data_IF_523450406377
#
_entry.id   IF_523450406377
#
_cell.length_a   1.000
_cell.length_b   1.000
_cell.length_c   1.000
_cell.angle_alpha   90.00
_cell.angle_beta   90.00
_cell.angle_gamma   90.00
#
_symmetry.space_group_name_H-M   'P 1'
#
loop_
_entity.id
_entity.type
_entity.pdbx_description
1 polymer ?
#
# COMPACT_ATOMS: atom_id res chain seq x y z
N UNK A 1 6.61 25.90 -6.49
CA UNK A 1 6.62 25.52 -6.94
C UNK A 1 6.95 24.30 -7.26
N UNK A 2 6.70 23.93 -7.93
CA UNK A 2 6.13 22.75 -8.30
C UNK A 2 6.79 22.03 -9.09
N UNK A 3 7.97 22.36 -9.35
CA UNK A 3 8.77 21.37 -10.22
C UNK A 3 9.65 20.37 -9.30
N UNK A 4 10.01 21.01 -8.19
CA UNK A 4 10.71 19.64 -7.63
C UNK A 4 9.88 19.22 -6.45
N UNK A 5 8.65 19.42 -6.48
CA UNK A 5 7.21 18.73 -5.60
C UNK A 5 7.20 17.60 -6.68
N UNK A 6 6.64 17.84 -8.38
CA UNK A 6 6.48 17.74 -8.88
C UNK A 6 7.43 15.97 -9.08
N UNK A 7 8.58 16.07 -8.74
CA UNK A 7 10.00 14.86 -9.37
C UNK A 7 9.92 14.15 -7.69
N UNK A 8 9.26 14.72 -6.42
CA UNK A 8 9.12 14.13 -5.21
C UNK A 8 8.50 13.02 -5.51
N UNK A 9 6.70 13.69 -6.29
CA UNK A 9 5.67 13.14 -6.08
C UNK A 9 5.86 11.51 -6.49
N UNK A 10 6.25 11.59 -8.27
CA UNK A 10 6.95 10.76 -9.13
C UNK A 10 7.77 9.58 -8.54
N UNK A 11 8.56 9.92 -7.75
CA UNK A 11 9.40 9.19 -6.65
C UNK A 11 8.36 8.67 -5.34
N UNK A 12 7.80 9.13 -5.06
CA UNK A 12 6.88 8.82 -3.96
C UNK A 12 5.82 7.71 -4.91
N UNK A 13 5.27 8.33 -5.60
CA UNK A 13 4.30 7.49 -6.53
C UNK A 13 5.06 6.11 -7.03
N UNK A 14 6.16 6.26 -7.39
CA UNK A 14 6.30 5.03 -8.02
C UNK A 14 6.91 3.84 -6.77
N UNK A 15 7.71 4.61 -5.87
CA UNK A 15 7.81 3.44 -4.32
C UNK A 15 6.27 2.90 -3.84
N UNK A 16 5.29 3.78 -3.89
CA UNK A 16 4.08 3.11 -3.54
C UNK A 16 3.63 2.51 -4.05
N UNK A 17 3.73 2.31 -5.53
CA UNK A 17 3.29 1.40 -6.32
C UNK A 17 3.96 -0.11 -6.50
N UNK A 18 5.29 0.30 -6.12
CA UNK A 18 6.13 -0.89 -6.35
C UNK A 18 6.44 -1.55 -4.80
N UNK A 19 6.13 -1.05 -3.55
CA UNK A 19 6.16 -1.43 -2.64
C UNK A 19 4.48 -2.82 -2.15
N UNK A 20 3.20 -2.01 -2.82
CA UNK A 20 2.07 -2.52 -2.80
C UNK A 20 2.14 -3.50 -4.01
N UNK A 21 2.85 -3.16 -5.26
CA UNK A 21 2.98 -4.69 -6.04
C UNK A 21 4.02 -5.80 -5.38
N UNK A 22 4.77 -5.72 -4.58
CA UNK A 22 5.84 -6.38 -3.89
C UNK A 22 4.79 -7.39 -2.37
N UNK A 23 4.00 -6.47 -1.52
CA UNK A 23 3.47 -7.25 -0.37
C UNK A 23 2.19 -7.79 -1.25
N UNK A 24 1.70 -7.42 -1.79
CA UNK A 24 0.26 -7.83 -2.64
C UNK A 24 0.91 -9.09 -3.59
N UNK A 25 1.87 -9.48 -4.17
CA UNK A 25 2.25 -10.41 -4.79
C UNK A 25 2.81 -11.92 -3.57
N UNK A 26 3.54 -10.87 -2.44
CA UNK A 26 3.65 -11.82 -1.60
C UNK A 26 2.78 -12.88 -0.79
N UNK A 27 1.31 -11.63 -0.78
CA UNK A 27 0.38 -12.48 -0.37
C UNK A 27 -0.26 -13.59 -0.92
N UNK A 28 -0.31 -12.97 -2.49
CA UNK A 28 -1.11 -13.70 -3.41
C UNK A 28 -0.25 -15.28 -3.55
N UNK A 29 1.39 -15.42 -3.68
CA UNK A 29 2.07 -16.18 -3.63
C UNK A 29 2.24 -17.06 -1.79
N UNK A 30 1.92 -17.08 -0.70
CA UNK A 30 1.90 -17.46 0.43
C UNK A 30 0.86 -18.04 0.37
N UNK A 31 0.83 -19.38 0.63
CA UNK A 31 -0.02 -20.18 1.06
C UNK A 31 -1.40 -20.66 0.04
N UNK A 32 -0.87 -20.01 -1.26
CA UNK A 32 -1.97 -20.30 -2.32
C UNK A 32 -2.10 -22.03 -2.07
N UNK A 33 -3.65 -22.20 -1.88
CA UNK A 33 -5.25 -20.88 -2.51
C UNK A 33 -6.05 -20.35 -0.98
N UNK A 34 -4.90 -20.32 -0.26
CA UNK A 34 -5.54 -19.51 1.30
C UNK A 34 -6.81 -18.56 0.47
N UNK A 35 -7.82 -18.56 0.96
CA UNK A 35 -8.66 -17.31 0.49
C UNK A 35 -8.12 -16.33 1.13
N UNK A 36 -8.00 -16.07 3.27
CA UNK A 36 -7.71 -15.14 3.09
C UNK A 36 -6.23 -14.45 2.91
N UNK A 37 -5.39 -15.20 2.45
CA UNK A 37 -4.09 -14.24 1.60
C UNK A 37 -4.71 -14.05 -0.20
N UNK A 38 -4.81 -14.47 -0.40
CA UNK A 38 -5.84 -13.97 -1.85
C UNK A 38 -6.53 -12.67 -1.85
N UNK A 39 -7.22 -12.81 -0.51
CA UNK A 39 -8.19 -11.66 -0.55
C UNK A 39 -7.49 -10.28 0.41
N UNK A 40 -6.32 -10.42 0.65
CA UNK A 40 -5.80 -9.77 1.01
C UNK A 40 -5.17 -9.10 0.12
N UNK A 41 -4.48 -10.25 -0.69
CA UNK A 41 -3.52 -9.15 -1.92
C UNK A 41 -4.19 -8.70 -3.08
N UNK A 42 -5.53 -9.13 -3.01
CA UNK A 42 -6.37 -8.58 -4.22
C UNK A 42 -6.84 -6.69 -3.61
N UNK A 43 -7.20 -6.80 -1.93
CA UNK A 43 -7.44 -5.89 -1.36
C UNK A 43 -6.13 -4.69 -1.34
N UNK A 44 -5.08 -4.78 -1.78
CA UNK A 44 -4.01 -3.69 -2.16
C UNK A 44 -3.99 -4.02 -3.11
N UNK A 45 -4.47 -4.80 -4.21
CA UNK A 45 -4.43 -4.05 -5.48
C UNK A 45 -5.54 -3.33 -5.89
N UNK A 46 -6.50 -3.50 -5.52
CA UNK A 46 -8.07 -2.42 -5.44
C UNK A 46 -7.58 -1.23 -5.15
N UNK A 47 -7.12 -1.06 -3.43
CA UNK A 47 -6.88 0.28 -3.20
C UNK A 47 -5.68 0.57 -3.89
N UNK A 48 -4.87 0.35 -4.46
CA UNK A 48 -3.91 0.76 -5.37
C UNK A 48 -4.39 1.30 -6.58
N UNK A 49 -4.81 0.26 -7.41
CA UNK A 49 -5.92 0.78 -8.41
C UNK A 49 -6.88 1.87 -7.70
N UNK A 50 -7.27 2.27 -7.37
CA UNK A 50 -8.30 3.40 -6.66
C UNK A 50 -7.24 4.50 -6.58
N UNK A 51 -6.33 4.59 -5.51
CA UNK A 51 -5.60 5.39 -5.54
C UNK A 51 -5.23 6.09 -6.47
N UNK A 52 -4.83 5.34 -7.77
CA UNK A 52 -3.91 6.55 -9.27
C UNK A 52 -4.47 6.33 -10.38
N UNK A 53 -5.91 5.45 -10.28
CA UNK A 53 -6.46 5.39 -11.54
C UNK A 53 -6.94 6.79 -12.10
N UNK A 54 -6.22 7.69 -13.47
CA UNK A 54 -7.01 8.55 -13.97
C UNK A 54 -8.64 8.90 -13.78
N UNK A 55 -9.61 8.47 -13.10
CA UNK A 55 -10.97 8.78 -13.66
C UNK A 55 -11.41 9.61 -12.71
N UNK A 56 -12.10 10.16 -12.60
CA UNK A 56 -12.05 11.95 -11.88
C UNK A 56 -13.56 11.31 -10.72
N UNK A 57 -13.78 10.52 -10.94
CA UNK A 57 -15.11 9.84 -10.28
C UNK A 57 -14.55 9.34 -9.05
N UNK A 58 -13.38 8.49 -9.27
CA UNK A 58 -12.51 7.99 -8.28
C UNK A 58 -11.58 8.86 -7.52
N UNK A 59 -10.64 10.27 -8.86
CA UNK A 59 -9.81 10.76 -8.25
C UNK A 59 -10.13 11.44 -7.37
N UNK A 60 -11.13 11.92 -7.01
CA UNK A 60 -11.64 13.15 -6.26
C UNK A 60 -11.46 12.44 -4.35
N UNK A 61 -11.45 11.46 -4.66
CA UNK A 61 -11.89 10.45 -3.31
C UNK A 61 -10.44 9.96 -3.42
N UNK A 62 -8.78 10.39 -4.00
CA UNK A 62 -7.89 10.12 -3.47
C UNK A 62 -7.37 10.12 -2.36
N UNK A 63 -7.78 11.90 -1.68
CA UNK A 63 -7.00 11.71 -0.47
C UNK A 63 -7.83 10.05 1.02
N UNK A 64 -9.20 10.18 0.72
CA UNK A 64 -9.45 8.83 1.33
C UNK A 64 -9.41 7.83 1.01
N UNK A 65 -9.03 7.27 -0.14
CA UNK A 65 -8.25 6.06 -0.57
C UNK A 65 -6.88 5.66 0.08
N UNK A 66 -6.05 6.87 0.08
CA UNK A 66 -4.83 6.87 0.60
C UNK A 66 -4.97 6.59 1.91
N UNK A 67 -5.51 6.88 2.97
CA UNK A 67 -5.42 7.09 4.45
C UNK A 67 -6.54 5.24 4.66
N UNK A 68 -7.60 5.41 3.92
CA UNK A 68 -8.22 3.50 3.62
C UNK A 68 -6.61 2.56 3.65
N UNK A 69 -5.92 3.01 2.32
CA UNK A 69 -5.10 2.00 2.41
C UNK A 69 -3.56 2.16 3.64
N UNK A 70 -3.86 3.11 4.26
CA UNK A 70 -2.94 3.18 5.44
C UNK A 70 -3.20 2.48 6.43
N UNK A 71 -4.74 2.75 6.59
CA UNK A 71 -5.36 1.81 7.50
C UNK A 71 -5.42 0.16 7.18
N UNK A 72 -5.46 -0.27 5.71
CA UNK A 72 -5.61 -1.53 5.65
C UNK A 72 -4.10 -1.87 5.92
N UNK A 73 -2.70 -1.65 5.48
CA UNK A 73 -1.91 -1.91 5.72
C UNK A 73 -1.01 -2.19 7.55
N UNK A 74 -1.58 -0.89 8.02
CA UNK A 74 -1.70 -1.40 9.50
C UNK A 74 -2.36 -2.03 10.11
N UNK A 75 -3.93 -2.91 9.65
CA UNK A 75 -4.32 -3.83 10.07
C UNK A 75 -3.77 -5.16 9.74
N UNK A 76 -3.09 -5.03 8.54
CA UNK A 76 -2.70 -6.40 8.10
C UNK A 76 -1.15 -6.28 9.10
N UNK A 77 -0.48 -5.56 9.70
CA UNK A 77 0.55 -5.33 10.49
C UNK A 77 0.14 -6.06 11.69
N UNK A 78 -1.06 -5.13 12.03
CA UNK A 78 -1.68 -6.03 13.56
C UNK A 78 -1.65 -7.43 13.59
N UNK A 79 -3.01 -7.92 12.68
CA UNK A 79 -2.98 -9.57 12.84
C UNK A 79 -1.83 -10.16 12.53
N UNK A 80 -0.80 -9.66 11.71
CA UNK A 80 0.54 -10.34 11.73
C UNK A 80 0.68 -10.50 13.00
N UNK A 81 1.21 -9.15 13.89
CA UNK A 81 1.72 -9.34 14.79
C UNK A 81 0.98 -10.30 16.16
N UNK A 82 -0.47 -10.13 15.71
CA UNK A 82 -1.31 -10.80 16.58
C UNK A 82 -1.33 -12.45 16.57
N UNK A 83 -1.75 -13.08 15.33
CA UNK A 83 -1.46 -13.98 14.83
C UNK A 83 -0.98 -14.86 13.61
N UNK A 84 -0.08 -14.12 12.67
CA UNK A 84 0.71 -14.50 11.94
C UNK A 84 2.02 -15.16 12.70
N UNK A 85 2.48 -16.29 11.93
CA UNK A 85 3.88 -16.87 11.59
C UNK A 85 5.03 -15.49 11.57
N UNK A 86 6.11 -16.29 12.52
CA UNK A 86 7.12 -15.48 12.33
C UNK A 86 8.17 -16.01 11.33
N UNK A 87 8.01 -15.44 9.97
CA UNK A 87 9.05 -16.34 8.98
C UNK A 87 9.98 -15.49 8.39
N UNK A 88 10.92 -15.75 7.77
CA UNK A 88 11.76 -14.89 6.99
C UNK A 88 10.78 -13.91 6.04
N UNK A 89 9.90 -14.69 4.79
CA UNK A 89 8.88 -13.67 4.40
C UNK A 89 7.66 -12.86 4.59
N UNK A 90 7.55 -13.31 6.11
CA UNK A 90 6.59 -12.50 6.49
C UNK A 90 7.05 -11.23 7.24
N UNK A 91 8.19 -11.59 8.02
CA UNK A 91 9.28 -9.79 8.01
C UNK A 91 9.50 -9.20 6.86
N UNK A 92 9.81 -9.76 5.88
CA UNK A 92 9.98 -8.94 4.49
C UNK A 92 8.46 -8.37 4.08
N UNK A 93 7.67 -9.01 4.31
CA UNK A 93 6.30 -8.42 3.66
C UNK A 93 5.86 -7.38 5.04
N UNK A 94 5.89 -7.48 5.60
CA UNK A 94 5.70 -6.14 6.91
C UNK A 94 6.30 -5.15 7.06
N UNK A 95 8.11 -5.54 6.50
CA UNK A 95 8.84 -4.51 6.13
C UNK A 95 8.10 -3.42 5.30
N UNK A 96 7.88 -4.56 3.76
CA UNK A 96 7.42 -3.94 2.80
C UNK A 96 6.46 -2.97 3.49
N UNK A 97 5.22 -3.46 3.72
CA UNK A 97 4.04 -2.38 4.62
C UNK A 97 4.36 -1.37 5.58
N UNK A 98 5.11 -1.83 6.35
CA UNK A 98 5.56 -0.27 7.34
C UNK A 98 6.71 1.13 5.96
N UNK A 99 7.21 0.28 4.98
CA UNK A 99 7.87 1.20 4.16
C UNK A 99 6.52 1.78 3.35
N UNK A 100 5.28 1.45 2.81
CA UNK A 100 4.18 2.07 2.28
C UNK A 100 3.78 2.93 3.05
N UNK A 101 3.51 2.56 4.43
CA UNK A 101 2.38 3.36 4.93
C UNK A 101 3.63 4.51 5.93
N UNK A 102 5.05 4.52 5.24
CA UNK A 102 5.83 5.99 6.05
C UNK A 102 5.46 6.83 4.25
N UNK A 103 5.71 6.10 3.01
CA UNK A 103 5.33 6.58 1.99
C UNK A 103 3.83 7.37 1.63
N UNK A 104 3.19 6.91 2.18
CA UNK A 104 1.74 7.27 1.73
C UNK A 104 1.80 8.58 3.02
N UNK A 105 2.37 8.12 3.87
CA UNK A 105 1.78 9.36 5.12
C UNK A 105 3.19 10.84 4.49
N UNK A 106 3.86 10.43 3.73
CA UNK A 106 4.80 11.50 2.56
C UNK A 106 4.20 11.78 1.70
N UNK A 107 3.41 11.21 0.93
CA UNK A 107 2.64 11.63 -0.18
C UNK A 107 0.94 12.36 0.16
N UNK A 108 0.69 12.10 1.67
CA UNK A 108 -0.23 12.72 2.03
C UNK A 108 -0.05 14.35 2.59
N UNK A 109 1.17 14.11 3.21
CA UNK A 109 1.60 15.41 3.24
C UNK A 109 1.79 16.49 2.42
N UNK A 110 2.65 15.89 0.82
CA UNK A 110 2.79 16.55 -0.02
C UNK A 110 1.71 17.05 -0.48
N UNK A 111 0.93 16.27 -1.15
CA UNK A 111 -0.59 16.35 -1.27
C UNK A 111 -1.58 18.13 -0.80
N UNK A 112 -1.22 17.91 0.15
CA UNK A 112 -1.08 19.14 1.40
C UNK A 112 -0.75 20.22 0.80
N UNK A 113 0.61 20.42 0.70
CA UNK A 113 1.05 21.16 0.49
C UNK A 113 1.29 22.28 -0.93
#
# INVERSE_FOLDING_TARGET
MPSSNTSANVVLRVGIVALTLGTASIHLSLNFPDPGFILNGLGYLTLLAALYLPVPQIARYRDVVRWVLIGYAALTILLWILLGDRTAIGYTAKAIEVALIALLLLEARSSRS
#
